data_IF_133788776083
#
_entry.id   IF_133788776083
#
_cell.length_a   1.000
_cell.length_b   1.000
_cell.length_c   1.000
_cell.angle_alpha   90.00
_cell.angle_beta   90.00
_cell.angle_gamma   90.00
#
_symmetry.space_group_name_H-M   'P 1'
#
loop_
_entity.id
_entity.type
_entity.pdbx_description
1 polymer ?
#
# COMPACT_ATOMS: atom_id res chain seq x y z
N UNK A 1 34.49 18.11 -22.42
CA UNK A 1 33.86 17.41 -20.96
C UNK A 1 32.47 18.16 -20.52
N UNK A 2 31.46 16.59 -20.13
CA UNK A 2 30.25 17.08 -20.24
C UNK A 2 30.28 17.66 -18.49
N UNK A 3 29.39 19.12 -18.23
CA UNK A 3 29.69 19.58 -16.92
C UNK A 3 28.61 19.16 -16.13
N UNK A 4 28.08 18.12 -15.43
CA UNK A 4 27.34 17.90 -14.13
C UNK A 4 25.99 19.09 -13.88
N UNK A 5 25.59 18.42 -14.80
CA UNK A 5 23.88 19.39 -13.75
C UNK A 5 23.51 19.24 -12.59
N UNK A 6 24.15 19.84 -11.67
CA UNK A 6 23.09 19.97 -10.17
C UNK A 6 22.16 19.73 -10.41
N UNK A 7 21.39 18.78 -9.95
CA UNK A 7 19.60 18.53 -10.01
C UNK A 7 19.53 19.67 -8.49
N UNK A 8 18.44 20.58 -8.36
CA UNK A 8 18.17 21.05 -7.38
C UNK A 8 17.08 20.17 -6.79
N UNK A 9 17.70 19.69 -5.88
CA UNK A 9 17.10 19.15 -4.95
C UNK A 9 15.72 19.54 -4.09
N UNK A 10 14.79 19.18 -4.17
CA UNK A 10 13.46 19.72 -3.20
C UNK A 10 14.15 19.72 -1.87
N UNK A 11 13.74 20.67 -1.12
CA UNK A 11 14.10 20.37 0.60
C UNK A 11 14.01 19.62 1.16
N UNK A 12 12.72 18.47 0.86
CA UNK A 12 12.38 17.28 1.90
C UNK A 12 12.41 16.19 0.76
N UNK A 13 12.81 14.93 1.40
CA UNK A 13 12.84 13.77 0.32
C UNK A 13 11.26 13.44 0.24
N UNK A 14 10.96 12.65 -0.83
CA UNK A 14 9.26 12.74 -1.20
C UNK A 14 8.94 11.27 -0.38
N UNK A 15 8.03 11.36 0.43
CA UNK A 15 7.29 10.64 1.63
C UNK A 15 6.91 9.26 1.12
N UNK A 16 7.26 9.27 -0.48
CA UNK A 16 6.75 7.51 -1.24
C UNK A 16 7.74 7.25 -2.66
N UNK A 17 8.68 6.42 -2.46
CA UNK A 17 8.91 5.90 -4.18
C UNK A 17 8.29 6.21 -5.13
N UNK A 18 7.93 7.20 -5.74
CA UNK A 18 7.12 6.91 -6.91
C UNK A 18 7.48 5.55 -7.99
N UNK A 19 6.31 4.82 -8.36
CA UNK A 19 7.12 3.51 -9.22
C UNK A 19 7.83 4.11 -10.37
N UNK A 20 9.08 3.74 -10.86
CA UNK A 20 9.45 4.00 -11.81
C UNK A 20 8.28 3.82 -13.15
N UNK A 21 8.64 4.90 -14.01
CA UNK A 21 7.31 4.50 -15.21
C UNK A 21 7.77 3.44 -15.66
N UNK A 22 7.59 2.50 -15.96
CA UNK A 22 7.01 1.11 -16.99
C UNK A 22 6.72 1.61 -18.28
N UNK A 23 7.70 2.06 -18.86
CA UNK A 23 7.45 1.95 -20.22
C UNK A 23 7.63 1.08 -21.14
N UNK A 24 7.97 -0.28 -20.75
CA UNK A 24 8.15 -1.16 -21.21
C UNK A 24 7.12 -1.92 -21.65
N UNK A 25 6.70 -1.92 -22.95
CA UNK A 25 5.28 -2.70 -23.54
C UNK A 25 5.71 -3.98 -22.98
N UNK A 26 4.34 -4.71 -22.40
CA UNK A 26 4.42 -6.23 -22.13
C UNK A 26 5.28 -6.98 -23.40
N UNK A 27 5.84 -7.97 -23.07
CA UNK A 27 6.98 -8.77 -24.05
C UNK A 27 5.57 -9.19 -24.91
N UNK A 28 4.28 -9.42 -24.80
CA UNK A 28 3.24 -9.49 -25.50
C UNK A 28 2.97 -8.66 -26.76
N UNK A 29 3.39 -7.55 -27.18
CA UNK A 29 3.46 -6.39 -27.77
C UNK A 29 4.80 -6.18 -28.12
N UNK A 30 5.85 -6.50 -28.27
CA UNK A 30 6.73 -6.15 -28.47
C UNK A 30 7.70 -7.64 -29.24
N UNK A 31 7.67 -7.22 -30.63
CA UNK A 31 7.62 -8.21 -31.82
C UNK A 31 9.43 -8.08 -31.42
N UNK A 32 10.20 -9.27 -31.68
CA UNK A 32 11.74 -9.60 -31.62
C UNK A 32 11.85 -9.44 -33.17
N UNK A 33 12.26 -8.34 -33.29
CA UNK A 33 13.03 -8.09 -34.90
C UNK A 33 14.42 -7.97 -34.84
N UNK A 34 14.94 -9.48 -35.25
CA UNK A 34 16.51 -9.49 -35.83
C UNK A 34 16.72 -9.08 -36.86
N UNK A 35 17.49 -8.24 -36.23
CA UNK A 35 18.60 -7.25 -37.12
C UNK A 35 19.68 -7.83 -37.87
N UNK A 36 18.93 -7.40 -39.47
CA UNK A 36 20.05 -8.31 -40.01
C UNK A 36 19.16 -8.94 -41.47
N UNK A 37 17.37 -9.69 -41.19
CA UNK A 37 17.05 -10.48 -42.06
C UNK A 37 16.88 -10.01 -43.11
N UNK A 38 16.41 -8.38 -42.93
CA UNK A 38 15.91 -7.56 -44.30
C UNK A 38 16.84 -7.01 -45.78
N UNK A 39 17.99 -7.69 -45.15
CA UNK A 39 19.03 -7.32 -46.33
C UNK A 39 18.80 -7.37 -47.34
N UNK A 40 18.00 -8.72 -47.26
CA UNK A 40 18.49 -9.14 -49.28
C UNK A 40 16.93 -9.14 -49.36
N UNK A 41 16.43 -7.94 -48.86
CA UNK A 41 14.76 -7.93 -49.36
C UNK A 41 14.98 -6.55 -49.86
N UNK A 42 14.25 -6.44 -51.29
CA UNK A 42 14.31 -5.12 -52.24
C UNK A 42 13.52 -4.44 -51.16
N UNK A 43 13.94 -2.78 -51.09
CA UNK A 43 13.35 -2.00 -50.16
C UNK A 43 11.38 -1.55 -50.81
N UNK A 44 11.35 -1.68 -52.02
CA UNK A 44 9.97 -1.79 -52.38
C UNK A 44 8.88 -2.95 -51.59
N UNK A 45 9.35 -3.95 -51.22
CA UNK A 45 8.51 -5.28 -50.64
C UNK A 45 8.57 -4.88 -48.99
N UNK A 46 9.57 -4.57 -48.68
CA UNK A 46 9.41 -3.71 -47.02
C UNK A 46 8.81 -2.61 -46.82
N UNK A 47 8.34 -1.63 -48.08
CA UNK A 47 7.34 -0.67 -47.74
C UNK A 47 6.05 -0.96 -47.96
N UNK A 48 6.19 -2.20 -48.61
CA UNK A 48 4.92 -2.85 -48.48
C UNK A 48 4.07 -3.51 -47.38
N UNK A 49 4.95 -4.69 -46.88
CA UNK A 49 4.62 -5.04 -45.32
C UNK A 49 4.48 -4.62 -44.64
N UNK A 50 4.68 -3.28 -44.39
CA UNK A 50 4.78 -2.47 -43.10
C UNK A 50 3.72 -1.33 -43.11
N UNK A 51 3.05 -1.70 -44.49
CA UNK A 51 1.58 -1.05 -44.64
C UNK A 51 0.19 -2.01 -44.43
N UNK A 52 0.84 -3.10 -44.60
CA UNK A 52 0.13 -4.48 -44.24
C UNK A 52 -0.42 -4.97 -43.09
N UNK A 53 0.41 -4.04 -41.66
CA UNK A 53 -0.03 -4.13 -40.27
C UNK A 53 -0.80 -3.33 -40.14
N UNK A 54 -2.31 -3.72 -39.90
CA UNK A 54 -3.45 -3.16 -39.57
C UNK A 54 -4.33 -2.37 -40.13
N UNK A 55 -4.75 -1.88 -41.01
CA UNK A 55 -5.44 -0.64 -41.43
C UNK A 55 -6.36 -1.11 -40.40
N UNK A 56 -6.31 -0.42 -39.01
CA UNK A 56 -7.09 -0.46 -38.06
C UNK A 56 -8.59 0.94 -38.56
N UNK A 57 -9.59 0.05 -38.68
CA UNK A 57 -10.58 0.00 -39.66
C UNK A 57 -11.16 1.37 -40.01
N UNK A 58 -11.06 2.10 -40.75
CA UNK A 58 -11.01 3.62 -41.04
C UNK A 58 -12.72 3.90 -40.38
N UNK A 59 -12.50 4.38 -39.31
CA UNK A 59 -13.91 4.58 -38.74
C UNK A 59 -13.97 5.71 -38.90
N UNK A 60 -15.58 6.33 -39.19
CA UNK A 60 -15.69 7.67 -39.45
C UNK A 60 -15.49 8.49 -38.28
N UNK A 61 -14.91 9.64 -38.56
CA UNK A 61 -14.84 10.58 -37.36
C UNK A 61 -16.02 10.42 -36.53
N UNK A 62 -17.18 10.47 -36.84
CA UNK A 62 -18.74 10.51 -36.35
C UNK A 62 -18.48 9.07 -35.32
N UNK A 63 -18.41 7.78 -36.21
CA UNK A 63 -18.10 6.58 -35.54
C UNK A 63 -16.68 6.61 -34.34
N UNK A 64 -15.92 7.09 -34.75
CA UNK A 64 -14.45 7.63 -33.16
C UNK A 64 -15.68 8.38 -32.21
N UNK A 65 -15.93 9.59 -32.60
CA UNK A 65 -16.54 10.37 -31.91
C UNK A 65 -17.65 9.44 -30.51
N UNK A 66 -18.82 8.41 -30.85
CA UNK A 66 -19.33 8.00 -30.38
C UNK A 66 -18.53 6.63 -29.87
N UNK A 67 -17.91 6.00 -30.26
CA UNK A 67 -17.19 5.05 -29.51
C UNK A 67 -16.27 5.82 -28.15
N UNK A 68 -15.84 6.48 -28.33
CA UNK A 68 -15.40 7.17 -26.59
C UNK A 68 -15.98 8.23 -26.32
N UNK A 69 -17.51 8.26 -26.45
CA UNK A 69 -18.57 8.79 -25.70
C UNK A 69 -18.93 7.69 -25.07
N UNK A 70 -19.31 6.28 -25.31
CA UNK A 70 -19.78 5.31 -25.08
C UNK A 70 -18.64 4.56 -23.97
N UNK A 71 -17.58 4.66 -24.40
CA UNK A 71 -16.70 4.12 -23.03
C UNK A 71 -16.48 4.91 -21.88
N UNK A 72 -16.64 6.58 -22.10
CA UNK A 72 -16.63 6.84 -21.07
C UNK A 72 -17.83 6.79 -20.39
N UNK A 73 -18.97 6.34 -20.65
CA UNK A 73 -20.24 6.10 -20.19
C UNK A 73 -20.16 5.02 -19.15
N UNK A 74 -19.54 4.08 -19.85
CA UNK A 74 -19.12 2.89 -19.20
C UNK A 74 -18.09 2.66 -18.11
N UNK A 75 -17.46 3.66 -18.35
CA UNK A 75 -16.42 4.10 -17.14
C UNK A 75 -16.80 4.85 -16.36
N UNK A 76 -17.65 5.78 -16.38
CA UNK A 76 -18.63 6.14 -15.03
C UNK A 76 -19.97 5.47 -14.54
N UNK A 77 -20.59 4.91 -15.59
CA UNK A 77 -21.23 3.52 -14.82
C UNK A 77 -20.52 2.70 -13.87
N UNK A 78 -19.22 2.49 -14.45
CA UNK A 78 -18.40 1.11 -13.32
C UNK A 78 -18.05 2.00 -12.30
N UNK A 79 -17.38 3.73 -12.19
CA UNK A 79 -17.19 4.21 -11.33
C UNK A 79 -18.52 4.50 -10.26
N UNK A 80 -19.51 4.33 -10.76
CA UNK A 80 -21.06 4.83 -10.15
C UNK A 80 -21.56 3.68 -9.54
N UNK A 81 -20.44 3.02 -8.61
CA UNK A 81 -22.20 2.37 -7.61
C UNK A 81 -22.81 3.22 -7.02
N UNK A 82 -23.98 2.66 -6.87
CA UNK A 82 -25.13 3.75 -6.46
C UNK A 82 -24.64 3.92 -4.97
N UNK A 83 -23.70 3.47 -3.76
CA UNK A 83 -23.38 3.46 -2.78
C UNK A 83 -21.94 4.17 -2.11
N UNK A 84 -21.39 5.24 -1.52
CA UNK A 84 -20.57 6.16 -1.34
C UNK A 84 -19.23 5.07 -1.11
N UNK A 85 -18.27 4.96 -1.23
CA UNK A 85 -17.26 4.08 -0.90
C UNK A 85 -17.12 3.74 0.41
N UNK A 86 -17.43 4.27 1.52
CA UNK A 86 -18.19 3.59 2.93
C UNK A 86 -18.70 2.75 2.81
N UNK A 87 -20.12 2.93 2.11
CA UNK A 87 -20.73 1.84 2.12
C UNK A 87 -20.31 0.26 1.58
N UNK A 88 -19.50 0.90 0.44
CA UNK A 88 -18.41 -0.87 -0.19
C UNK A 88 -18.05 -0.77 0.55
N UNK A 89 -17.14 -0.23 1.54
CA UNK A 89 -16.21 -1.00 2.89
C UNK A 89 -16.52 -1.70 3.37
N UNK A 90 -18.14 -1.43 3.81
CA UNK A 90 -18.66 -1.66 4.73
C UNK A 90 -19.61 -2.95 4.31
N UNK A 91 -19.79 -3.24 2.85
CA UNK A 91 -20.24 -3.95 2.19
C UNK A 91 -18.96 -5.42 2.00
N UNK A 92 -18.15 -5.09 1.82
CA UNK A 92 -16.55 -5.81 1.53
C UNK A 92 -16.16 -6.34 2.91
N UNK A 93 -16.76 -5.41 4.15
CA UNK A 93 -16.09 -6.40 5.56
C UNK A 93 -16.95 -6.86 5.95
N UNK A 94 -18.47 -6.98 5.97
CA UNK A 94 -19.36 -7.68 6.01
C UNK A 94 -19.33 -9.00 5.24
N UNK A 95 -18.83 -8.97 4.26
CA UNK A 95 -18.71 -9.89 3.25
C UNK A 95 -18.02 -10.84 3.57
N UNK A 96 -16.70 -10.24 4.63
CA UNK A 96 -15.19 -10.94 4.65
C UNK A 96 -16.42 -11.63 5.97
N UNK A 97 -16.37 -11.07 6.89
CA UNK A 97 -17.20 -10.88 8.41
C UNK A 97 -18.08 -12.86 8.01
N UNK A 98 -18.56 -12.54 7.10
CA UNK A 98 -19.75 -13.50 6.44
C UNK A 98 -18.97 -14.71 6.08
N UNK A 99 -17.94 -14.72 5.31
CA UNK A 99 -17.14 -15.71 5.23
C UNK A 99 -16.26 -16.32 5.87
N UNK A 100 -15.31 -15.60 6.98
CA UNK A 100 -15.05 -16.03 8.01
C UNK A 100 -15.08 -16.89 8.79
N UNK A 101 -16.39 -15.62 9.40
CA UNK A 101 -17.73 -16.46 10.58
C UNK A 101 -18.86 -17.57 10.19
N UNK A 102 -19.39 -17.83 8.59
CA UNK A 102 -20.15 -18.39 8.25
C UNK A 102 -19.84 -19.60 8.25
N UNK A 103 -18.40 -19.91 7.93
CA UNK A 103 -17.63 -21.40 8.36
C UNK A 103 -17.74 -21.88 9.58
N UNK A 104 -18.21 -20.98 10.94
CA UNK A 104 -18.60 -21.71 12.06
C UNK A 104 -20.21 -22.17 11.94
N UNK A 105 -21.08 -21.57 11.22
CA UNK A 105 -22.10 -22.14 10.85
C UNK A 105 -22.59 -23.24 10.61
N UNK A 106 -21.43 -23.61 9.35
CA UNK A 106 -21.03 -24.75 8.40
C UNK A 106 -20.87 -25.94 9.48
N UNK A 107 -20.09 -25.67 10.11
CA UNK A 107 -19.12 -26.39 11.03
C UNK A 107 -20.18 -26.82 12.31
N UNK A 108 -20.71 -25.85 12.75
CA UNK A 108 -22.04 -25.98 13.73
C UNK A 108 -23.08 -26.75 13.22
N UNK A 109 -23.80 -26.65 12.18
CA UNK A 109 -24.66 -27.61 11.27
C UNK A 109 -23.91 -29.14 11.13
N UNK A 110 -22.82 -28.89 10.60
CA UNK A 110 -22.08 -30.58 10.39
C UNK A 110 -21.55 -31.35 12.02
N UNK A 111 -21.73 -30.38 13.04
CA UNK A 111 -21.61 -31.30 13.84
C UNK A 111 -22.72 -31.51 14.67
N UNK A 112 -23.84 -30.99 14.25
CA UNK A 112 -25.23 -31.62 14.55
C UNK A 112 -25.87 -32.41 14.09
N UNK A 113 -25.24 -32.41 12.47
CA UNK A 113 -25.49 -33.53 11.81
C UNK A 113 -24.60 -35.09 12.63
N UNK A 114 -23.36 -34.81 12.72
CA UNK A 114 -22.55 -35.62 13.53
C UNK A 114 -23.18 -36.62 14.76
N UNK A 115 -23.48 -35.29 15.31
CA UNK A 115 -24.09 -35.43 16.70
C UNK A 115 -25.13 -36.34 16.91
N UNK A 116 -26.38 -36.03 15.63
CA UNK A 116 -27.59 -36.82 15.43
C UNK A 116 -27.56 -38.04 15.21
N UNK A 117 -26.14 -38.43 14.65
CA UNK A 117 -25.99 -40.28 14.23
C UNK A 117 -24.58 -40.48 15.38
N UNK A 118 -24.20 -39.33 16.17
CA UNK A 118 -23.46 -40.52 17.36
C UNK A 118 -24.13 -40.38 18.76
N UNK A 119 -25.79 -40.23 18.66
CA UNK A 119 -26.29 -40.11 19.73
C UNK A 119 -26.84 -41.83 20.56
N UNK A 120 -25.65 -42.80 19.91
CA UNK A 120 -25.68 -43.75 19.72
C UNK A 120 -24.69 -44.69 21.03
N UNK A 121 -23.82 -43.83 20.96
CA UNK A 121 -22.43 -44.46 21.90
C UNK A 121 -22.01 -43.55 22.89
N UNK A 122 -22.31 -43.64 24.47
CA UNK A 122 -21.68 -43.86 25.72
C UNK A 122 -20.62 -43.09 25.87
N UNK A 123 -20.44 -42.35 26.74
CA UNK A 123 -19.42 -41.85 27.80
C UNK A 123 -19.01 -42.15 27.78
N UNK A 124 -17.21 -40.96 28.45
CA UNK A 124 -16.65 -40.79 29.21
C UNK A 124 -15.25 -40.05 29.22
N UNK A 125 -15.72 -38.79 30.50
CA UNK A 125 -13.94 -38.43 30.86
C UNK A 125 -12.98 -38.00 29.82
N UNK A 126 -12.35 -36.82 30.17
CA UNK A 126 -11.32 -36.52 30.98
C UNK A 126 -11.07 -34.42 30.96
N UNK A 127 -10.95 -33.97 31.63
CA UNK A 127 -10.17 -32.54 32.27
C UNK A 127 -9.19 -32.08 32.64
N UNK A 128 -8.94 -31.58 31.51
CA UNK A 128 -7.25 -30.98 31.32
C UNK A 128 -7.37 -29.41 31.01
N UNK A 129 -7.22 -28.58 31.84
CA UNK A 129 -5.77 -27.46 32.28
C UNK A 129 -5.55 -26.97 31.12
N UNK A 130 -5.73 -26.08 30.65
CA UNK A 130 -4.18 -24.88 30.28
C UNK A 130 -4.88 -23.19 29.45
N UNK A 131 -4.46 -22.24 30.45
CA UNK A 131 -4.36 -21.38 30.56
C UNK A 131 -3.29 -20.88 29.36
N UNK A 132 -3.54 -20.09 28.27
CA UNK A 132 -2.28 -19.49 27.18
C UNK A 132 -2.82 -18.45 26.78
N UNK A 133 -2.36 -17.01 27.69
CA UNK A 133 -2.41 -15.50 27.80
C UNK A 133 -1.54 -15.85 25.87
N UNK A 134 -2.90 -15.06 25.01
CA UNK A 134 -2.59 -13.97 23.96
C UNK A 134 -1.99 -12.45 24.37
N UNK A 135 -0.63 -12.59 25.03
CA UNK A 135 -0.03 -11.28 24.88
C UNK A 135 0.46 -11.14 23.63
N UNK A 136 0.54 -10.15 22.50
CA UNK A 136 0.97 -9.98 21.40
C UNK A 136 2.41 -9.00 20.99
N UNK A 137 3.12 -9.97 21.79
CA UNK A 137 4.80 -9.38 22.01
C UNK A 137 5.01 -8.94 20.46
N UNK A 138 5.09 -7.75 20.09
CA UNK A 138 5.55 -7.31 18.84
C UNK A 138 6.98 -7.66 18.69
N UNK A 139 7.72 -8.84 18.12
CA UNK A 139 8.71 -8.76 17.90
C UNK A 139 9.44 -7.43 17.57
N UNK A 140 10.03 -6.38 18.55
CA UNK A 140 10.90 -5.79 17.92
C UNK A 140 12.46 -5.99 17.29
N UNK A 141 13.38 -6.01 16.64
CA UNK A 141 14.22 -6.45 16.13
C UNK A 141 15.67 -5.74 17.14
N UNK A 142 16.07 -6.39 17.98
CA UNK A 142 17.38 -5.88 18.82
C UNK A 142 18.21 -5.04 17.95
N UNK A 143 18.84 -4.36 17.55
CA UNK A 143 19.78 -3.00 16.87
C UNK A 143 21.03 -3.73 17.75
N UNK A 144 22.24 -4.01 17.18
CA UNK A 144 23.45 -3.88 18.00
C UNK A 144 23.79 -2.59 18.31
N UNK A 145 24.42 -2.49 19.48
CA UNK A 145 25.03 -1.22 19.60
C UNK A 145 26.44 -1.12 18.82
N UNK A 146 26.69 -0.36 18.47
CA UNK A 146 27.52 0.23 17.61
C UNK A 146 27.57 0.44 15.72
N UNK A 147 26.41 0.05 15.88
CA UNK A 147 25.47 0.31 13.90
C UNK A 147 25.58 1.38 13.77
N UNK A 148 26.04 2.74 13.21
CA UNK A 148 25.83 3.95 12.87
C UNK A 148 25.46 3.94 12.00
N UNK A 149 24.15 3.98 11.46
CA UNK A 149 23.59 3.97 9.95
C UNK A 149 22.18 3.71 9.78
N UNK A 150 21.92 2.25 10.69
CA UNK A 150 20.37 1.93 10.76
C UNK A 150 19.33 2.52 11.55
N UNK A 151 19.21 3.64 11.53
CA UNK A 151 17.99 4.10 11.80
C UNK A 151 16.70 3.49 11.73
N UNK A 152 15.75 3.25 12.55
CA UNK A 152 14.45 2.36 12.10
C UNK A 152 14.27 2.16 11.05
N UNK A 153 14.50 1.10 9.76
CA UNK A 153 14.46 0.86 8.82
C UNK A 153 12.86 1.58 8.04
N UNK A 154 12.12 1.21 9.07
CA UNK A 154 10.72 1.62 9.00
C UNK A 154 10.02 2.74 9.53
N UNK A 155 9.85 4.01 8.45
CA UNK A 155 9.42 5.36 9.01
C UNK A 155 8.64 5.06 10.06
N UNK A 156 8.14 5.89 11.07
CA UNK A 156 6.69 5.75 11.81
C UNK A 156 5.23 5.37 10.84
N UNK A 157 4.38 4.64 11.46
CA UNK A 157 3.62 4.52 10.55
C UNK A 157 2.67 5.75 10.30
N UNK A 158 1.97 5.82 9.32
CA UNK A 158 1.04 6.99 9.07
C UNK A 158 0.25 7.50 10.36
N UNK A 159 -0.57 6.81 11.14
CA UNK A 159 -0.73 6.71 12.26
C UNK A 159 -0.09 7.14 13.24
N UNK A 160 0.78 6.57 13.54
CA UNK A 160 1.76 7.15 14.65
C UNK A 160 2.60 8.33 14.14
N UNK A 161 2.77 8.99 12.95
CA UNK A 161 3.19 9.98 12.68
C UNK A 161 2.09 11.21 13.18
N UNK A 162 1.00 11.02 12.79
CA UNK A 162 -0.36 12.48 12.98
C UNK A 162 -0.30 12.28 14.89
N UNK A 163 -0.14 10.87 15.47
CA UNK A 163 -0.24 11.14 16.61
C UNK A 163 0.73 11.91 17.36
N UNK A 164 2.05 12.29 16.58
CA UNK A 164 3.14 12.57 17.25
C UNK A 164 3.31 14.12 16.45
N UNK A 165 2.73 14.21 15.69
CA UNK A 165 2.27 15.50 15.36
C UNK A 165 1.18 16.44 15.90
N UNK A 166 0.21 15.94 16.49
CA UNK A 166 -0.40 15.99 17.24
C UNK A 166 0.24 16.48 18.47
N UNK A 167 0.85 15.87 19.09
CA UNK A 167 1.81 16.12 20.69
C UNK A 167 2.19 17.08 20.62
N UNK A 168 3.27 17.24 19.39
CA UNK A 168 4.30 18.12 19.05
C UNK A 168 3.30 19.76 18.98
N UNK A 169 2.18 19.38 18.25
CA UNK A 169 1.34 20.82 18.35
C UNK A 169 0.54 20.93 19.48
N UNK A 170 0.60 20.61 20.61
CA UNK A 170 0.20 20.80 22.17
C UNK A 170 1.55 21.56 22.50
N UNK A 171 2.47 20.47 22.21
CA UNK A 171 3.51 20.81 23.23
C UNK A 171 4.64 22.57 23.16
N UNK A 172 4.45 23.09 21.46
CA UNK A 172 4.97 24.21 21.46
C UNK A 172 4.40 25.08 21.92
N UNK A 173 3.74 25.57 21.91
CA UNK A 173 2.99 26.72 22.85
C UNK A 173 3.48 26.68 24.32
N UNK A 174 3.36 25.41 24.97
CA UNK A 174 3.95 25.35 26.26
C UNK A 174 5.39 25.72 26.41
N UNK A 175 6.52 25.32 25.45
CA UNK A 175 7.38 25.68 25.41
C UNK A 175 7.85 27.41 24.97
N UNK A 176 6.98 28.20 23.89
CA UNK A 176 6.85 29.24 23.77
C UNK A 176 6.36 30.34 24.96
N UNK A 177 5.61 29.55 26.23
CA UNK A 177 5.18 30.31 26.80
C UNK A 177 6.01 30.54 28.10
N UNK A 178 7.25 29.50 28.33
CA UNK A 178 8.19 29.87 28.92
C UNK A 178 9.32 31.19 29.09
N UNK A 179 9.00 31.98 30.15
CA UNK A 179 9.81 33.12 30.09
C UNK A 179 11.66 32.69 29.90
N UNK A 180 12.27 31.99 30.07
CA UNK A 180 13.68 31.54 29.42
C UNK A 180 13.51 31.26 28.26
N UNK A 181 12.59 31.07 27.38
CA UNK A 181 12.60 30.93 25.66
C UNK A 181 13.01 31.88 25.24
N UNK A 182 12.40 33.54 26.00
CA UNK A 182 12.73 34.57 25.42
C UNK A 182 14.16 35.15 25.34
N UNK A 183 14.95 34.71 26.37
CA UNK A 183 16.50 35.00 26.64
C UNK A 183 17.60 33.75 25.74
N UNK A 184 16.81 32.68 25.67
CA UNK A 184 17.76 31.41 25.08
C UNK A 184 17.01 30.47 24.41
N UNK A 185 16.05 30.76 23.66
CA UNK A 185 15.10 29.81 22.98
C UNK A 185 15.54 27.99 22.81
N UNK A 186 17.11 27.79 21.79
CA UNK A 186 17.71 26.50 21.94
C UNK A 186 18.08 26.29 22.88
N UNK A 187 18.16 26.94 24.17
CA UNK A 187 18.34 26.09 25.64
C UNK A 187 17.30 25.14 25.72
N UNK A 188 15.98 26.47 26.18
CA UNK A 188 14.99 25.58 26.37
C UNK A 188 14.20 24.45 25.66
N UNK A 189 14.27 25.07 24.15
CA UNK A 189 13.68 23.80 23.64
C UNK A 189 14.88 22.06 23.67
N UNK A 190 16.04 22.56 23.90
CA UNK A 190 16.79 21.52 24.22
C UNK A 190 16.45 21.07 25.47
N UNK A 191 16.25 21.33 26.71
CA UNK A 191 15.82 21.02 28.03
C UNK A 191 14.47 20.81 27.86
N UNK A 192 13.59 20.85 27.39
CA UNK A 192 12.27 20.45 26.77
C UNK A 192 12.04 19.04 26.32
N UNK A 193 12.98 19.02 25.31
CA UNK A 193 13.08 18.21 24.50
C UNK A 193 13.78 16.73 25.39
N UNK A 194 14.91 17.10 26.14
CA UNK A 194 15.59 16.23 27.27
C UNK A 194 14.32 15.46 27.81
N UNK A 195 14.25 16.53 28.63
CA UNK A 195 12.60 16.21 29.45
C UNK A 195 11.58 15.28 28.70
N UNK A 196 11.18 15.05 27.65
CA UNK A 196 9.76 14.52 27.24
C UNK A 196 10.21 14.08 26.22
N UNK A 197 11.30 13.85 25.12
CA UNK A 197 11.52 12.69 24.09
C UNK A 197 12.96 12.06 24.32
N UNK A 198 13.30 11.98 25.70
CA UNK A 198 14.35 11.12 26.00
C UNK A 198 13.97 10.13 26.88
N UNK A 199 13.56 8.76 26.52
CA UNK A 199 13.32 7.98 27.42
C UNK A 199 14.39 7.24 28.30
N UNK A 200 14.61 7.77 29.73
CA UNK A 200 15.72 7.24 30.51
C UNK A 200 14.79 5.59 30.54
N UNK A 201 15.37 4.64 29.81
CA UNK A 201 15.85 3.63 30.06
C UNK A 201 16.64 3.58 31.36
N UNK A 202 16.06 3.13 32.66
CA UNK A 202 16.46 3.13 33.67
C UNK A 202 18.43 1.67 33.75
N UNK A 203 19.23 1.58 34.16
CA UNK A 203 20.17 1.19 34.02
C UNK A 203 20.12 0.04 35.11
#
# INVERSE_FOLDING_TARGET
MPKDRRSRTAIHAPSVKIAKRQFAAPDSQVEHVEIGSAVDVPAQDLLQSANESDPGVPMKKKDKLQSKRDAFLQRLEFTGSPYSKSHQRRLKRKAREQLGQGLNDIKAVLQAVDKAEESAAVTTENAQNLESSQQSSSNKPKIKPGQIGEGKGSTLSSSQRKQVLRVERLRMPLIMSNPQFSSNPFQTIRTHAQNTLVKHEPS
#
